data_IF_269710058140
#
_entry.id   IF_269710058140
#
_cell.length_a   1.000
_cell.length_b   1.000
_cell.length_c   1.000
_cell.angle_alpha   90.00
_cell.angle_beta   90.00
_cell.angle_gamma   90.00
#
_symmetry.space_group_name_H-M   'P 1'
#
loop_
_entity.id
_entity.type
_entity.pdbx_description
1 polymer ?
#
# COMPACT_ATOMS: atom_id res chain seq x y z
N UNK A 1 -3.76 0.32 22.88
CA UNK A 1 -2.59 0.47 22.17
C UNK A 1 -1.71 -1.23 21.56
N UNK A 2 -0.95 -0.96 21.08
CA UNK A 2 -0.38 -2.20 20.68
C UNK A 2 -0.88 -3.14 19.36
N UNK A 3 -0.97 -2.27 18.16
CA UNK A 3 -1.64 -2.58 17.01
C UNK A 3 -0.64 -1.76 15.86
N UNK A 4 0.07 -2.81 15.24
CA UNK A 4 1.10 -2.01 14.08
C UNK A 4 0.45 -2.49 13.00
N UNK A 5 0.10 -0.93 12.14
CA UNK A 5 0.07 -1.77 10.50
C UNK A 5 0.97 -0.79 9.93
N UNK A 6 1.68 -1.85 8.84
CA UNK A 6 2.76 -1.43 8.14
C UNK A 6 2.41 -2.10 6.64
N UNK A 7 2.97 -0.86 5.74
CA UNK A 7 2.43 -1.17 4.39
C UNK A 7 4.09 -1.22 3.98
N UNK A 8 3.95 -2.16 3.12
CA UNK A 8 5.26 -2.80 3.01
C UNK A 8 5.59 -1.86 0.98
N UNK A 9 4.62 -1.96 0.50
CA UNK A 9 4.47 -1.52 -0.69
C UNK A 9 3.31 -0.50 -1.35
N UNK A 10 3.59 0.38 -1.96
CA UNK A 10 2.69 1.67 -2.11
C UNK A 10 2.07 1.03 -4.17
N UNK A 11 2.35 -0.02 -4.15
CA UNK A 11 1.44 -0.67 -5.68
C UNK A 11 -0.12 -0.94 -5.86
N UNK A 12 -0.05 -0.47 -6.61
CA UNK A 12 -1.94 -0.42 -6.87
C UNK A 12 -2.58 -2.00 -6.85
N UNK A 13 -3.37 -2.00 -5.60
CA UNK A 13 -4.00 -3.52 -5.20
C UNK A 13 -3.02 -4.57 -4.46
N UNK A 14 -1.75 -3.88 -4.35
CA UNK A 14 -0.85 -4.44 -3.65
C UNK A 14 -0.80 -4.02 -2.29
N UNK A 15 -1.18 -3.00 -1.59
CA UNK A 15 -1.05 -1.55 -0.97
C UNK A 15 -1.47 -2.56 0.43
N UNK A 16 -1.61 -3.71 0.80
CA UNK A 16 -2.29 -3.88 2.04
C UNK A 16 -1.43 -4.02 2.82
N UNK A 17 -2.51 -3.01 4.26
CA UNK A 17 -1.21 -3.62 5.49
C UNK A 17 -0.83 -4.99 6.27
N UNK A 18 0.18 -4.71 6.42
CA UNK A 18 0.34 -6.31 7.74
C UNK A 18 0.24 -5.71 9.12
N UNK A 19 -1.18 -5.97 9.87
CA UNK A 19 -1.32 -5.70 10.76
C UNK A 19 -0.71 -6.93 11.87
N UNK A 20 0.11 -6.40 13.09
CA UNK A 20 0.47 -7.25 13.83
C UNK A 20 -0.27 -6.44 15.54
N UNK A 21 -0.16 -7.60 16.06
CA UNK A 21 -0.69 -7.12 17.46
C UNK A 21 -0.09 -7.57 18.78
N UNK A 22 0.61 -6.83 19.34
CA UNK A 22 1.52 -6.44 20.20
C UNK A 22 3.13 -6.99 19.46
N UNK A 23 3.66 -6.87 18.81
CA UNK A 23 4.80 -7.17 17.43
C UNK A 23 4.82 -8.91 17.14
N UNK A 24 5.70 -8.66 16.59
CA UNK A 24 6.32 -10.35 16.60
C UNK A 24 6.52 -11.13 17.96
N UNK A 25 5.74 -12.19 18.11
CA UNK A 25 5.97 -13.23 19.42
C UNK A 25 6.23 -14.34 18.65
N UNK A 26 6.33 -14.82 17.66
CA UNK A 26 6.78 -16.11 17.24
C UNK A 26 7.33 -15.64 15.76
N UNK A 27 8.09 -17.26 15.53
CA UNK A 27 8.96 -16.76 14.22
C UNK A 27 8.29 -17.53 12.88
N UNK A 28 7.03 -18.10 13.27
CA UNK A 28 6.17 -18.55 11.89
C UNK A 28 5.21 -17.04 11.79
N UNK A 29 3.86 -17.70 11.52
CA UNK A 29 3.29 -16.24 10.79
C UNK A 29 2.32 -15.57 12.11
N UNK A 30 2.65 -14.12 12.34
CA UNK A 30 2.53 -13.61 13.32
C UNK A 30 1.14 -12.37 12.90
N UNK A 31 0.56 -12.74 11.88
CA UNK A 31 -0.87 -12.49 11.58
C UNK A 31 -1.51 -12.67 12.45
N UNK A 32 -2.85 -11.69 12.93
CA UNK A 32 -4.00 -11.67 13.90
C UNK A 32 -4.95 -12.59 12.86
N UNK A 33 -5.77 -13.03 13.56
CA UNK A 33 -6.99 -13.82 12.71
C UNK A 33 -8.26 -12.43 12.88
N UNK A 34 -8.61 -12.88 11.26
CA UNK A 34 -9.72 -11.38 10.86
C UNK A 34 -10.78 -12.19 10.70
N UNK A 35 -11.53 -12.04 11.75
CA UNK A 35 -13.07 -12.65 11.95
C UNK A 35 -13.99 -11.39 10.88
N UNK A 36 -15.06 -11.42 9.93
CA UNK A 36 -15.88 -10.58 10.03
C UNK A 36 -17.01 -11.15 9.97
N UNK A 37 -18.07 -10.47 10.57
CA UNK A 37 -19.27 -10.44 10.90
C UNK A 37 -19.38 -12.38 11.43
N UNK A 38 -18.27 -13.10 11.78
CA UNK A 38 -18.44 -14.61 12.48
C UNK A 38 -17.67 -15.35 11.75
N UNK A 39 -17.43 -14.70 10.39
CA UNK A 39 -16.66 -15.96 9.49
C UNK A 39 -15.05 -15.26 9.36
N UNK A 40 -14.50 -16.37 10.21
CA UNK A 40 -12.72 -16.22 10.17
C UNK A 40 -12.44 -16.28 8.46
N UNK A 41 -10.82 -15.81 8.43
CA UNK A 41 -10.28 -15.92 7.47
C UNK A 41 -10.38 -14.87 6.45
N UNK A 42 -11.34 -13.72 6.30
CA UNK A 42 -12.16 -13.42 5.46
C UNK A 42 -10.16 -12.18 5.22
N UNK A 43 -10.14 -11.78 4.11
CA UNK A 43 -9.45 -10.66 4.10
C UNK A 43 -9.68 -9.41 3.95
N UNK A 44 -9.27 -8.49 4.80
CA UNK A 44 -9.53 -7.30 5.80
C UNK A 44 -9.24 -6.40 4.71
N UNK A 45 -8.35 -6.82 3.54
CA UNK A 45 -7.76 -5.16 2.62
C UNK A 45 -9.28 -5.13 1.34
N UNK A 46 -9.62 -6.06 1.31
CA UNK A 46 -11.28 -6.00 0.34
C UNK A 46 -12.16 -5.46 0.87
N UNK A 47 -12.45 -5.33 2.12
CA UNK A 47 -13.56 -4.83 2.28
C UNK A 47 -13.55 -3.28 1.84
N UNK A 48 -14.55 -3.06 1.94
CA UNK A 48 -15.29 -1.77 1.57
C UNK A 48 -15.30 -0.60 3.14
N UNK A 49 -14.05 0.21 3.52
CA UNK A 49 -14.10 0.21 4.59
C UNK A 49 -15.74 1.53 4.99
N UNK A 50 -16.56 2.07 3.97
CA UNK A 50 -17.40 2.78 3.96
C UNK A 50 -18.48 1.34 4.70
N UNK A 51 -18.68 0.23 4.64
CA UNK A 51 -19.51 -0.53 4.75
C UNK A 51 -19.10 -1.46 6.33
N UNK A 52 -18.24 -1.09 6.83
CA UNK A 52 -17.83 -1.45 8.37
C UNK A 52 -18.59 -0.36 9.40
N UNK A 53 -19.01 -1.21 10.22
CA UNK A 53 -19.57 -0.36 11.63
C UNK A 53 -19.12 -0.20 12.21
N UNK A 54 -18.34 -1.65 12.80
CA UNK A 54 -17.14 -1.16 14.27
C UNK A 54 -15.81 -2.47 13.74
N UNK A 55 -14.59 -2.49 14.39
CA UNK A 55 -13.53 -3.12 14.43
C UNK A 55 -13.41 -2.99 15.97
N UNK A 56 -13.24 -4.41 16.58
CA UNK A 56 -12.78 -4.87 17.87
C UNK A 56 -11.85 -5.62 17.82
N UNK A 57 -10.47 -5.16 18.73
CA UNK A 57 -8.86 -6.07 18.53
C UNK A 57 -9.17 -6.86 19.99
N UNK A 58 -9.51 -8.18 19.78
CA UNK A 58 -9.33 -9.21 21.23
C UNK A 58 -7.86 -9.58 21.56
N UNK A 59 -7.60 -9.20 22.66
CA UNK A 59 -6.23 -9.79 22.63
C UNK A 59 -6.54 -10.97 24.02
N UNK A 60 -5.58 -11.58 24.39
CA UNK A 60 -5.59 -12.85 25.47
C UNK A 60 -6.59 -13.59 25.53
N UNK A 61 -7.09 -13.63 26.64
CA UNK A 61 -8.63 -13.99 27.25
C UNK A 61 -9.42 -13.83 26.43
N UNK A 62 -9.46 -12.83 25.76
CA UNK A 62 -10.74 -12.29 25.22
C UNK A 62 -10.54 -12.96 23.83
N UNK A 63 -9.50 -13.70 23.37
CA UNK A 63 -9.07 -13.58 21.91
C UNK A 63 -9.31 -15.22 22.35
N UNK A 64 -9.47 -16.14 23.34
CA UNK A 64 -9.00 -17.69 23.42
C UNK A 64 -10.83 -18.38 23.13
N UNK A 65 -11.60 -17.36 22.73
CA UNK A 65 -12.40 -18.29 22.37
C UNK A 65 -12.44 -18.96 20.50
N UNK A 66 -11.38 -17.96 20.07
CA UNK A 66 -10.87 -18.49 18.84
C UNK A 66 -10.04 -19.40 18.54
N UNK A 67 -9.79 -20.36 19.96
CA UNK A 67 -9.04 -21.23 19.68
C UNK A 67 -7.02 -20.84 19.49
N UNK A 68 -6.53 -21.83 18.92
CA UNK A 68 -5.28 -22.00 18.95
C UNK A 68 -5.00 -20.69 17.69
N UNK A 69 -5.63 -20.64 16.73
CA UNK A 69 -5.41 -19.86 15.80
C UNK A 69 -5.68 -18.40 16.13
N UNK A 70 -5.87 -17.90 17.00
CA UNK A 70 -6.04 -16.68 17.98
C UNK A 70 -4.86 -15.99 18.67
N UNK A 71 -3.62 -17.02 18.51
CA UNK A 71 -2.56 -16.79 19.34
C UNK A 71 -1.88 -15.89 19.62
N UNK A 72 -1.78 -15.02 18.11
CA UNK A 72 -1.13 -13.54 17.42
C UNK A 72 -2.56 -12.64 17.60
N UNK A 73 -3.81 -13.00 18.60
CA UNK A 73 -4.91 -11.66 18.76
C UNK A 73 -6.04 -12.22 17.54
N UNK A 74 -6.72 -11.48 17.76
CA UNK A 74 -8.10 -11.48 16.21
C UNK A 74 -9.03 -10.17 16.17
N UNK A 75 -9.07 -9.44 15.64
CA UNK A 75 -9.51 -8.77 14.70
C UNK A 75 -11.09 -8.79 14.14
N UNK A 76 -12.01 -8.61 15.06
CA UNK A 76 -13.54 -8.67 14.76
C UNK A 76 -13.91 -7.55 13.74
N UNK A 77 -14.50 -7.91 12.75
CA UNK A 77 -15.17 -6.82 12.09
C UNK A 77 -16.64 -7.01 12.27
N UNK A 78 -17.13 -6.29 12.31
CA UNK A 78 -18.57 -5.99 11.96
C UNK A 78 -19.20 -4.97 10.96
N UNK A 79 -19.96 -5.52 9.95
CA UNK A 79 -20.25 -4.73 8.63
C UNK A 79 -21.74 -4.10 9.35
N UNK A 80 -21.91 -2.38 8.54
CA UNK A 80 -23.25 -2.60 8.32
C UNK A 80 -24.52 -3.01 8.09
N UNK A 81 -25.61 -3.38 9.11
CA UNK A 81 -26.93 -3.71 8.69
C UNK A 81 -28.12 -3.13 8.72
N UNK A 82 -28.76 -3.96 7.52
CA UNK A 82 -29.85 -2.26 7.56
C UNK A 82 -31.06 -2.34 8.77
N UNK A 83 -31.23 -0.79 8.89
CA UNK A 83 -32.21 -0.57 9.56
C UNK A 83 -33.83 -0.83 10.37
N UNK A 84 -34.69 -1.16 11.08
CA UNK A 84 -36.23 -0.40 10.32
C UNK A 84 -36.07 1.28 9.97
N UNK A 85 -36.78 1.53 9.65
CA UNK A 85 -36.92 3.06 8.41
C UNK A 85 -36.92 3.56 7.09
N UNK A 86 -37.01 4.93 7.14
CA UNK A 86 -37.14 5.17 5.46
C UNK A 86 -35.74 4.40 4.56
N UNK A 87 -35.82 4.22 3.46
CA UNK A 87 -35.06 4.04 2.90
C UNK A 87 -34.39 5.09 2.64
N UNK A 88 -32.80 5.09 2.84
CA UNK A 88 -31.84 5.89 3.12
C UNK A 88 -30.87 5.79 1.72
N UNK A 89 -30.37 6.53 0.60
CA UNK A 89 -29.47 6.34 0.00
C UNK A 89 -27.73 6.84 0.19
N UNK A 90 -27.04 6.45 0.20
CA UNK A 90 -25.99 7.22 0.54
C UNK A 90 -24.68 6.88 -0.59
N UNK A 91 -24.42 8.32 -0.95
CA UNK A 91 -22.81 8.06 -2.25
C UNK A 91 -22.10 8.57 -1.54
N UNK A 92 -20.87 8.03 -1.28
CA UNK A 92 -19.45 8.68 -1.18
C UNK A 92 -18.89 8.56 -2.23
N UNK A 93 -18.01 9.48 -2.70
CA UNK A 93 -16.72 10.27 -3.63
C UNK A 93 -15.69 10.32 -3.01
N UNK A 94 -14.43 9.94 -3.18
CA UNK A 94 -12.92 10.16 -2.55
C UNK A 94 -12.31 9.85 -3.96
N UNK A 95 -11.59 11.35 -4.17
CA UNK A 95 -10.11 11.04 -4.58
C UNK A 95 -9.02 11.61 -3.74
N UNK A 96 -8.47 10.78 -4.22
CA UNK A 96 -7.09 10.65 -3.21
C UNK A 96 -5.49 11.48 -3.97
N UNK A 97 -4.51 11.56 -3.78
CA UNK A 97 -3.12 11.81 -4.55
C UNK A 97 -2.01 11.25 -3.46
N UNK A 98 -1.68 10.29 -3.94
CA UNK A 98 -0.47 9.44 -3.42
C UNK A 98 1.06 9.99 -4.00
N UNK A 99 1.75 10.08 -3.64
CA UNK A 99 3.40 10.26 -4.05
C UNK A 99 4.68 9.76 -3.01
N UNK A 100 5.82 9.42 -3.63
CA UNK A 100 6.29 8.86 -3.17
C UNK A 100 7.30 9.40 -1.65
N UNK A 101 7.11 8.86 -1.16
CA UNK A 101 7.11 9.57 0.56
C UNK A 101 8.95 9.43 1.13
N UNK A 102 9.54 8.88 0.23
CA UNK A 102 11.28 9.41 -0.01
C UNK A 102 11.80 8.38 -1.14
N UNK A 103 12.19 9.33 -1.56
CA UNK A 103 12.88 8.88 -3.06
C UNK A 103 14.20 9.06 -2.64
N UNK A 104 15.40 8.02 -3.15
CA UNK A 104 16.91 7.91 -2.44
C UNK A 104 17.78 8.84 -3.27
N UNK A 105 18.91 9.78 -2.66
CA UNK A 105 19.25 10.32 -3.27
C UNK A 105 20.49 9.35 -3.82
N UNK A 106 20.36 9.66 -5.25
CA UNK A 106 21.35 8.79 -6.26
C UNK A 106 22.82 9.23 -6.65
N UNK A 107 24.01 9.04 -6.54
CA UNK A 107 24.42 9.99 -6.94
C UNK A 107 24.89 9.84 -8.74
N UNK A 108 25.34 11.36 -8.88
CA UNK A 108 25.05 11.63 -10.88
C UNK A 108 26.09 10.35 -11.16
N UNK A 109 26.37 10.74 -13.03
CA UNK A 109 27.18 9.51 -13.21
C UNK A 109 28.45 10.24 -13.60
N UNK A 110 28.77 11.81 -13.01
CA UNK A 110 29.95 12.29 -12.45
C UNK A 110 30.49 12.00 -10.94
N UNK A 111 29.34 11.69 -9.97
CA UNK A 111 30.25 11.45 -8.81
C UNK A 111 29.94 9.73 -8.84
N UNK A 112 29.53 9.46 -9.64
CA UNK A 112 29.88 7.73 -9.78
C UNK A 112 30.68 7.26 -10.60
N UNK A 113 31.05 7.60 -11.24
CA UNK A 113 32.44 7.68 -11.93
C UNK A 113 34.10 8.00 -11.60
N UNK A 114 33.53 8.87 -10.47
CA UNK A 114 34.80 9.32 -9.80
C UNK A 114 34.90 8.97 -8.35
N UNK A 115 33.98 8.39 -7.64
CA UNK A 115 33.67 7.36 -6.58
C UNK A 115 34.32 6.03 -7.09
N UNK A 116 34.12 5.62 -7.96
CA UNK A 116 34.36 4.26 -8.43
C UNK A 116 35.97 4.19 -8.69
N UNK A 117 36.44 5.09 -9.15
CA UNK A 117 37.90 5.13 -9.87
C UNK A 117 38.42 5.76 -8.13
N UNK A 118 37.98 6.38 -7.16
CA UNK A 118 38.32 6.10 -5.85
C UNK A 118 38.54 4.85 -5.70
N UNK A 119 37.48 4.00 -5.37
CA UNK A 119 37.58 2.83 -4.73
C UNK A 119 38.57 1.76 -5.90
N UNK A 120 38.80 2.14 -7.29
CA UNK A 120 39.71 1.35 -8.18
C UNK A 120 41.39 1.65 -7.02
N UNK A 121 41.82 2.75 -7.26
CA UNK A 121 42.62 3.22 -6.79
C UNK A 121 43.36 3.06 -5.82
N UNK A 122 41.92 2.61 -4.90
CA UNK A 122 42.60 2.27 -3.05
C UNK A 122 42.21 0.69 -3.15
N UNK A 123 42.10 0.05 -4.24
CA UNK A 123 42.47 -1.23 -4.13
C UNK A 123 43.48 -1.47 -5.36
N UNK A 124 43.72 -0.56 -5.70
CA UNK A 124 45.18 -1.08 -6.52
C UNK A 124 44.59 -1.69 -7.69
N UNK A 125 43.68 -1.36 -8.48
CA UNK A 125 43.04 -2.05 -9.44
C UNK A 125 43.48 -0.56 -10.55
N UNK A 126 43.24 -0.86 -12.03
CA UNK A 126 42.86 -0.41 -12.80
C UNK A 126 41.77 0.86 -12.96
N UNK A 127 41.81 1.95 -13.64
CA UNK A 127 40.42 2.78 -13.45
C UNK A 127 39.45 2.08 -14.26
N UNK A 128 38.62 2.12 -13.67
CA UNK A 128 37.42 2.17 -14.88
C UNK A 128 36.93 3.05 -15.74
N UNK A 129 36.72 4.21 -15.32
CA UNK A 129 36.81 5.15 -16.46
C UNK A 129 37.81 6.45 -16.53
N UNK A 130 38.56 6.27 -17.57
CA UNK A 130 39.82 7.51 -17.95
C UNK A 130 39.47 8.83 -17.75
N UNK A 131 40.44 9.09 -17.85
CA UNK A 131 40.27 10.59 -17.07
C UNK A 131 39.10 11.47 -18.03
N UNK A 132 39.95 11.26 -19.74
CA UNK A 132 38.62 11.99 -21.03
C UNK A 132 37.43 11.92 -20.53
N UNK A 133 36.82 10.17 -20.21
CA UNK A 133 35.40 9.83 -19.78
C UNK A 133 34.60 10.96 -18.75
N UNK A 134 35.68 10.82 -17.83
CA UNK A 134 35.12 11.77 -16.66
C UNK A 134 35.05 13.43 -16.88
N UNK A 135 36.14 13.70 -17.87
CA UNK A 135 35.51 14.87 -18.14
C UNK A 135 34.08 15.29 -19.17
N UNK A 136 34.61 14.17 -19.52
CA UNK A 136 32.53 14.28 -20.75
C UNK A 136 31.83 13.99 -19.96
N UNK A 137 32.05 13.36 -19.28
CA UNK A 137 30.79 13.29 -18.37
C UNK A 137 29.93 14.55 -17.33
N UNK A 138 31.38 15.31 -16.90
CA UNK A 138 31.21 16.49 -16.24
C UNK A 138 30.98 17.50 -16.91
N UNK A 139 31.55 17.98 -18.23
CA UNK A 139 30.89 19.18 -18.96
C UNK A 139 29.93 18.36 -19.88
N UNK A 140 29.43 17.51 -19.95
CA UNK A 140 28.00 16.79 -20.73
C UNK A 140 28.44 16.89 -22.28
N UNK A 141 29.41 17.12 -22.45
CA UNK A 141 29.71 16.78 -24.07
C UNK A 141 29.47 15.96 -24.82
N UNK A 142 29.24 14.75 -24.25
CA UNK A 142 28.65 13.36 -24.87
C UNK A 142 27.78 13.09 -24.23
N UNK A 143 26.69 12.84 -24.11
CA UNK A 143 25.30 12.79 -23.65
C UNK A 143 24.65 11.39 -23.93
N UNK A 144 25.34 10.77 -25.38
CA UNK A 144 24.88 9.82 -25.92
C UNK A 144 25.80 8.24 -25.35
N UNK A 145 27.53 8.72 -25.22
CA UNK A 145 27.95 8.16 -24.61
C UNK A 145 27.98 7.45 -22.97
N UNK A 146 27.89 8.97 -22.56
CA UNK A 146 28.08 9.38 -20.94
C UNK A 146 26.94 10.01 -20.65
N UNK A 147 25.46 8.87 -20.63
CA UNK A 147 24.28 10.06 -19.80
C UNK A 147 24.53 9.81 -18.58
N UNK A 148 23.69 11.04 -18.23
CA UNK A 148 23.91 11.27 -16.98
C UNK A 148 22.21 11.71 -16.70
N UNK A 149 21.26 10.47 -16.36
CA UNK A 149 20.00 10.39 -15.81
C UNK A 149 19.34 10.10 -15.28
N UNK A 150 18.49 11.13 -14.33
CA UNK A 150 17.93 11.02 -13.40
C UNK A 150 17.16 9.35 -13.47
N UNK A 151 17.21 8.05 -13.13
CA UNK A 151 16.22 7.38 -13.63
C UNK A 151 14.91 7.56 -13.05
N UNK A 152 14.31 8.30 -11.49
CA UNK A 152 13.69 8.60 -10.55
C UNK A 152 12.79 9.59 -11.36
N UNK A 153 13.13 10.78 -11.99
CA UNK A 153 12.62 11.72 -12.73
C UNK A 153 11.56 11.07 -13.94
N UNK A 154 12.78 10.10 -14.83
CA UNK A 154 11.99 10.21 -16.08
C UNK A 154 10.89 8.41 -16.18
N UNK A 155 10.87 8.09 -14.51
CA UNK A 155 9.77 6.98 -14.84
C UNK A 155 8.92 6.96 -13.73
N UNK A 156 9.46 7.94 -12.92
CA UNK A 156 8.46 8.00 -11.37
C UNK A 156 7.07 9.55 -12.19
N UNK A 157 6.07 9.58 -11.64
CA UNK A 157 5.48 10.72 -11.81
C UNK A 157 5.34 11.10 -10.01
N UNK A 158 5.69 12.49 -10.20
CA UNK A 158 5.48 13.17 -8.20
C UNK A 158 3.94 12.36 -7.86
N UNK A 159 2.73 12.75 -8.42
CA UNK A 159 1.56 12.12 -8.00
C UNK A 159 0.96 11.00 -8.51
N UNK A 160 0.27 9.52 -8.03
CA UNK A 160 -0.81 8.97 -8.46
C UNK A 160 -2.13 9.17 -8.10
N UNK A 161 -3.05 9.30 -8.58
CA UNK A 161 -4.89 9.55 -8.31
C UNK A 161 -5.13 7.92 -8.15
N UNK A 162 -5.86 8.17 -7.27
CA UNK A 162 -6.89 6.89 -6.64
C UNK A 162 -7.82 7.66 -6.47
N UNK A 163 -9.14 7.15 -7.20
CA UNK A 163 -10.45 7.90 -7.06
C UNK A 163 -11.38 6.36 -6.08
N UNK A 164 -12.80 6.35 -5.44
CA UNK A 164 -13.20 5.41 -5.29
C UNK A 164 -14.29 6.41 -4.62
N UNK A 165 -15.40 5.34 -5.49
CA UNK A 165 -16.86 6.12 -5.26
C UNK A 165 -17.60 4.44 -4.91
N UNK A 166 -18.98 4.55 -3.58
CA UNK A 166 -19.27 4.22 -3.15
C UNK A 166 -20.74 4.38 -2.94
N UNK A 167 -21.83 3.36 -3.18
CA UNK A 167 -23.14 3.61 -3.01
C UNK A 167 -23.95 3.16 -2.57
N UNK A 168 -24.45 3.20 -1.17
CA UNK A 168 -25.53 1.71 -0.17
C UNK A 168 -26.66 2.43 0.06
N UNK A 169 -27.40 1.46 -0.14
CA UNK A 169 -28.90 1.38 0.17
C UNK A 169 -29.14 0.70 1.49
N UNK A 170 -30.05 1.40 2.22
CA UNK A 170 -30.64 0.87 3.55
C UNK A 170 -31.92 0.87 4.06
N UNK A 171 -32.85 0.43 4.59
CA UNK A 171 -33.93 0.30 5.23
C UNK A 171 -34.30 -0.64 5.74
N UNK A 172 -35.77 -0.67 5.95
CA UNK A 172 -36.61 -1.83 6.08
C UNK A 172 -38.03 -1.09 7.04
N UNK A 173 -38.60 -2.39 7.41
CA UNK A 173 -39.53 -2.33 8.63
C UNK A 173 -39.12 -3.29 9.72
N UNK A 174 -39.51 -3.29 10.84
CA UNK A 174 -39.86 -3.95 12.02
C UNK A 174 -39.41 -5.61 11.72
N UNK A 175 -40.09 -5.94 10.61
CA UNK A 175 -40.02 -7.27 10.34
C UNK A 175 -38.57 -8.02 9.25
N UNK A 176 -38.10 -6.74 8.70
CA UNK A 176 -37.50 -7.17 7.59
C UNK A 176 -36.78 -5.89 7.22
N UNK A 177 -35.23 -5.64 7.46
CA UNK A 177 -33.99 -4.94 7.12
C UNK A 177 -33.27 -5.19 5.98
N UNK A 178 -32.56 -4.06 5.37
CA UNK A 178 -31.79 -4.45 4.30
C UNK A 178 -30.84 -3.55 4.19
N UNK A 179 -29.30 -4.02 3.91
CA UNK A 179 -28.40 -3.19 3.26
C UNK A 179 -27.89 -3.86 2.00
N UNK A 180 -27.22 -3.26 1.62
CA UNK A 180 -27.11 -3.66 -0.35
C UNK A 180 -25.91 -2.18 -0.59
N UNK A 181 -24.58 -2.26 -0.47
CA UNK A 181 -23.51 -1.31 -0.90
C UNK A 181 -22.98 -1.83 -2.54
N UNK A 182 -22.22 -0.73 -2.96
CA UNK A 182 -21.74 -1.33 -4.67
C UNK A 182 -20.47 0.13 -4.33
N UNK A 183 -19.26 -0.78 -4.56
CA UNK A 183 -18.31 -0.07 -4.73
C UNK A 183 -17.40 0.07 -5.81
N UNK A 184 -16.85 0.93 -6.72
CA UNK A 184 -15.72 0.98 -7.43
C UNK A 184 -14.53 1.91 -7.11
N UNK A 185 -13.85 1.24 -7.25
CA UNK A 185 -11.88 1.81 -6.80
C UNK A 185 -11.17 1.88 -7.86
N UNK A 186 -10.19 3.35 -8.20
CA UNK A 186 -9.31 2.86 -9.51
C UNK A 186 -8.10 3.32 -8.73
N UNK A 187 -6.95 2.95 -8.99
CA UNK A 187 -5.45 3.36 -8.32
C UNK A 187 -4.61 3.31 -9.64
N UNK A 188 -4.17 4.64 -9.47
CA UNK A 188 -3.67 4.49 -10.83
C UNK A 188 -1.84 4.65 -10.41
N UNK A 189 -1.18 3.63 -11.01
CA UNK A 189 0.52 3.38 -10.80
C UNK A 189 1.35 4.59 -10.35
N UNK A 190 2.76 4.77 -9.93
CA UNK A 190 3.31 6.11 -9.29
C UNK A 190 4.21 6.16 -10.83
N UNK A 191 4.12 4.89 -11.50
CA UNK A 191 5.23 4.96 -12.97
C UNK A 191 4.57 5.55 -13.98
N UNK A 192 5.05 6.60 -14.60
CA UNK A 192 4.59 7.18 -16.09
C UNK A 192 4.56 6.22 -16.81
N UNK A 193 3.36 6.24 -17.74
CA UNK A 193 3.11 5.47 -19.28
C UNK A 193 2.77 3.64 -18.53
N UNK A 194 2.65 3.61 -17.25
CA UNK A 194 1.90 2.31 -17.05
C UNK A 194 0.75 1.44 -17.42
N UNK A 195 1.11 1.01 -18.20
CA UNK A 195 -0.75 0.56 -18.35
C UNK A 195 -1.54 -0.35 -17.15
N UNK A 196 -0.82 -0.57 -16.63
CA UNK A 196 -1.13 -0.96 -15.60
C UNK A 196 -2.33 0.19 -14.02
N UNK A 197 -3.10 0.08 -14.48
CA UNK A 197 -4.64 0.20 -13.58
C UNK A 197 -5.00 -0.83 -12.66
N UNK A 198 -5.01 -0.46 -11.61
CA UNK A 198 -5.51 -1.48 -10.53
C UNK A 198 -7.43 -0.93 -10.09
N UNK A 199 -8.11 -1.97 -10.79
CA UNK A 199 -9.67 -1.82 -10.60
C UNK A 199 -10.52 -2.77 -9.51
N UNK A 200 -10.99 -2.70 -8.54
CA UNK A 200 -11.67 -2.89 -7.75
C UNK A 200 -13.16 -2.78 -7.89
N UNK A 201 -13.82 -3.92 -8.21
CA UNK A 201 -15.18 -3.25 -7.72
C UNK A 201 -16.07 -4.90 -6.88
N UNK A 202 -16.64 -4.03 -5.83
CA UNK A 202 -17.36 -5.05 -4.78
C UNK A 202 -18.77 -4.52 -4.50
N UNK A 203 -19.41 -5.75 -4.19
CA UNK A 203 -21.26 -5.83 -4.16
C UNK A 203 -21.31 -6.54 -2.80
#
# INVERSE_FOLDING_TARGET
>A
AGVIANTRTGEPGADDAKILIRGKGTMGDTSPLIVVDGVADRSFGRLNPDDIESISVLKDASAAIYGARAANGVILVTTKRGKAGKVQVKYDGTVSFSQLTRIPEMLNAYEYATYTNEFDKNRGAALTYPETAIQKIKDGSDQISFPDTNWWDAVAQDWATNTQHSLSISGGTEKMSFYTSAQYMQQDPIYKNSPQKYKQYQF
#
